data_IF_626144223741
#
_entry.id   IF_626144223741
#
_cell.length_a   1.000
_cell.length_b   1.000
_cell.length_c   1.000
_cell.angle_alpha   90.00
_cell.angle_beta   90.00
_cell.angle_gamma   90.00
#
_symmetry.space_group_name_H-M   'P 1'
#
loop_
_entity.id
_entity.type
_entity.pdbx_description
1 polymer ?
#
# COMPACT_ATOMS: atom_id res chain seq x y z
N UNK A 1 -23.29 -0.66 14.62
CA UNK A 1 -24.01 0.29 12.96
C UNK A 1 -22.65 0.61 12.45
N UNK A 2 -21.43 0.04 11.93
CA UNK A 2 -20.04 0.46 12.22
C UNK A 2 -19.73 0.69 10.50
N UNK A 3 -19.61 1.62 10.44
CA UNK A 3 -18.81 2.62 9.38
C UNK A 3 -17.17 2.20 9.09
N UNK A 4 -16.81 1.40 8.45
CA UNK A 4 -15.38 0.88 8.12
C UNK A 4 -15.02 1.87 6.64
N UNK A 5 -13.90 2.69 7.37
CA UNK A 5 -12.92 3.81 6.65
C UNK A 5 -12.32 2.66 5.03
N UNK A 6 -13.22 3.07 4.44
CA UNK A 6 -13.14 3.14 2.97
C UNK A 6 -11.49 3.10 2.94
N UNK A 7 -10.29 2.57 2.11
CA UNK A 7 -9.21 3.35 1.70
C UNK A 7 -9.77 3.70 0.21
N UNK A 8 -9.64 4.80 -0.10
CA UNK A 8 -9.94 4.92 -1.41
C UNK A 8 -8.53 4.99 -2.44
N UNK A 9 -8.98 4.40 -3.41
CA UNK A 9 -8.14 3.76 -4.68
C UNK A 9 -8.79 4.74 -5.65
N UNK A 10 -7.97 5.90 -6.09
CA UNK A 10 -8.64 6.55 -6.65
C UNK A 10 -7.80 6.54 -8.74
N UNK A 11 -8.46 5.40 -9.03
CA UNK A 11 -7.46 5.53 -10.42
C UNK A 11 -8.66 6.23 -11.58
N UNK A 12 -7.41 7.22 -11.71
CA UNK A 12 -7.59 8.44 -12.34
C UNK A 12 -7.14 7.90 -13.77
N UNK A 13 -7.34 7.33 -14.80
CA UNK A 13 -6.86 7.29 -16.26
C UNK A 13 -6.84 8.33 -17.04
N UNK A 14 -6.18 9.21 -16.80
CA UNK A 14 -5.23 10.50 -17.65
C UNK A 14 -5.24 9.46 -18.83
N UNK A 15 -5.75 10.03 -20.12
CA UNK A 15 -5.46 9.77 -21.65
C UNK A 15 -4.92 10.97 -21.90
N UNK A 16 -3.76 10.93 -21.47
CA UNK A 16 -2.65 11.64 -22.53
C UNK A 16 -1.58 12.55 -21.46
N UNK A 17 -0.57 11.88 -21.41
CA UNK A 17 0.74 12.44 -21.88
C UNK A 17 1.86 10.84 -21.44
N UNK A 18 2.45 10.60 -22.32
CA UNK A 18 3.55 9.58 -22.26
C UNK A 18 4.60 10.19 -20.96
N UNK A 19 4.66 9.88 -19.62
CA UNK A 19 5.21 9.64 -18.60
C UNK A 19 5.77 8.03 -18.79
N UNK A 20 7.23 7.99 -19.16
CA UNK A 20 7.99 6.30 -19.31
C UNK A 20 8.03 6.42 -17.63
N UNK A 21 6.84 5.54 -17.95
CA UNK A 21 6.91 4.36 -16.70
C UNK A 21 7.79 2.79 -17.15
N UNK A 22 8.74 2.52 -16.66
CA UNK A 22 9.77 1.60 -17.16
C UNK A 22 8.77 0.09 -17.25
N UNK A 23 8.57 0.12 -18.45
CA UNK A 23 7.75 -1.35 -18.88
C UNK A 23 8.40 -1.84 -18.92
N UNK A 24 8.18 -3.06 -17.48
CA UNK A 24 9.08 -4.56 -17.61
C UNK A 24 7.94 -5.80 -18.70
N UNK A 25 9.80 -6.43 -18.46
CA UNK A 25 9.21 -7.75 -19.19
C UNK A 25 10.25 -8.97 -18.48
N UNK A 26 9.99 -9.79 -19.23
CA UNK A 26 10.49 -10.93 -18.08
C UNK A 26 10.90 -11.60 -16.96
N UNK A 27 11.96 -11.35 -15.83
CA UNK A 27 11.39 -11.79 -14.65
C UNK A 27 11.09 -10.62 -13.82
N UNK A 28 10.29 -10.60 -12.88
CA UNK A 28 10.30 -9.76 -11.66
C UNK A 28 10.37 -10.35 -10.32
N UNK A 29 11.20 -9.81 -9.67
CA UNK A 29 11.82 -10.19 -8.34
C UNK A 29 11.35 -8.99 -7.34
N UNK A 30 10.41 -9.73 -5.78
CA UNK A 30 10.39 -8.69 -5.16
C UNK A 30 11.25 -9.31 -3.88
N UNK A 31 12.35 -9.52 -3.51
CA UNK A 31 13.05 -10.45 -2.21
C UNK A 31 12.74 -10.08 -1.20
N UNK A 32 12.15 -8.30 -0.86
CA UNK A 32 11.18 -8.03 0.16
C UNK A 32 10.16 -8.63 0.35
N UNK A 33 8.94 -9.15 -0.48
CA UNK A 33 8.32 -9.77 -0.33
C UNK A 33 8.26 -11.66 -0.58
N UNK A 34 9.69 -11.72 -0.55
CA UNK A 34 9.88 -12.89 -1.32
C UNK A 34 8.95 -13.68 -2.27
N UNK A 35 8.83 -12.66 -2.92
CA UNK A 35 7.99 -13.52 -4.40
C UNK A 35 8.76 -12.94 -5.66
N UNK A 36 8.75 -13.77 -6.86
CA UNK A 36 9.45 -13.73 -7.87
C UNK A 36 8.38 -14.30 -9.06
N UNK A 37 8.38 -14.15 -10.00
CA UNK A 37 7.39 -14.47 -11.09
C UNK A 37 7.74 -13.47 -12.55
N UNK A 38 7.44 -14.26 -13.37
CA UNK A 38 7.45 -14.40 -15.19
C UNK A 38 6.22 -13.51 -15.75
N UNK A 39 6.96 -12.18 -16.42
CA UNK A 39 5.90 -11.74 -17.45
C UNK A 39 5.59 -12.60 -18.43
N UNK A 40 4.20 -12.89 -19.00
CA UNK A 40 4.29 -13.73 -19.95
C UNK A 40 5.01 -13.06 -21.18
N UNK A 41 4.87 -13.79 -22.34
CA UNK A 41 5.28 -13.32 -24.04
C UNK A 41 4.03 -12.47 -24.26
N UNK A 42 4.61 -11.36 -24.60
CA UNK A 42 3.72 -10.29 -25.48
C UNK A 42 3.55 -9.42 -24.63
N UNK A 43 3.25 -9.53 -23.17
CA UNK A 43 2.83 -8.72 -22.40
C UNK A 43 3.61 -7.73 -21.41
N UNK A 44 3.43 -6.64 -21.12
CA UNK A 44 4.15 -5.46 -20.57
C UNK A 44 3.53 -4.94 -19.17
N UNK A 45 4.76 -5.11 -17.73
CA UNK A 45 4.18 -4.90 -16.52
C UNK A 45 4.86 -3.53 -16.04
N UNK A 46 3.87 -3.35 -15.32
CA UNK A 46 4.51 -2.08 -14.34
C UNK A 46 3.94 -1.75 -12.73
N UNK A 47 4.68 -1.34 -11.87
CA UNK A 47 4.02 -1.04 -10.81
C UNK A 47 3.19 0.02 -10.86
N UNK A 48 1.66 -0.03 -10.20
CA UNK A 48 0.79 1.33 -10.21
C UNK A 48 0.30 0.71 -8.47
N UNK A 49 1.12 2.16 -7.37
CA UNK A 49 0.28 1.86 -6.37
C UNK A 49 1.03 0.48 -5.48
N UNK A 50 0.06 -0.27 -5.22
CA UNK A 50 0.49 -1.49 -4.55
C UNK A 50 0.15 -2.97 -5.40
N UNK A 51 -0.53 -2.65 -6.56
CA UNK A 51 -0.19 -3.55 -7.71
C UNK A 51 0.63 -3.47 -8.79
N UNK A 52 1.28 -5.04 -9.25
CA UNK A 52 1.63 -4.81 -10.46
C UNK A 52 0.66 -4.75 -11.73
N UNK A 53 0.84 -4.07 -12.66
CA UNK A 53 -0.19 -4.28 -13.76
C UNK A 53 0.06 -4.39 -14.91
N UNK A 54 -0.16 -5.37 -15.72
CA UNK A 54 0.36 -6.09 -16.98
C UNK A 54 -1.08 -5.58 -18.00
N UNK A 55 -0.47 -5.29 -19.19
CA UNK A 55 -1.17 -4.97 -20.37
C UNK A 55 -0.30 -5.48 -21.67
N UNK A 56 -1.36 -5.87 -23.02
CA UNK A 56 -0.45 -5.97 -24.20
C UNK A 56 -1.39 -5.41 -25.57
N UNK A 57 -0.38 -5.06 -26.12
CA UNK A 57 -0.83 -4.13 -27.43
C UNK A 57 -1.57 -4.60 -28.71
N UNK A 58 -1.50 -6.15 -28.49
CA UNK A 58 -1.99 -6.67 -28.96
C UNK A 58 -3.67 -7.46 -28.37
N UNK A 59 -3.88 -7.85 -27.67
CA UNK A 59 -4.75 -8.05 -26.40
C UNK A 59 -5.58 -7.75 -25.51
N UNK A 60 -6.83 -7.20 -25.78
CA UNK A 60 -7.71 -5.98 -24.96
C UNK A 60 -7.74 -6.51 -23.07
N UNK A 61 -8.25 -5.52 -22.28
CA UNK A 61 -8.24 -5.90 -21.11
C UNK A 61 -6.78 -5.78 -20.09
N UNK A 62 -6.74 -6.46 -19.55
CA UNK A 62 -5.39 -5.86 -18.45
C UNK A 62 -5.28 -7.73 -17.29
N UNK A 63 -3.86 -7.41 -16.68
CA UNK A 63 -3.69 -8.43 -15.94
C UNK A 63 -3.51 -7.50 -14.34
N UNK A 64 -4.37 -8.06 -13.47
CA UNK A 64 -3.73 -7.14 -11.94
C UNK A 64 -2.98 -8.50 -10.62
N UNK A 65 -1.47 -7.86 -10.55
CA UNK A 65 -1.09 -8.79 -9.42
C UNK A 65 -1.26 -8.02 -8.28
N UNK A 66 -1.76 -8.83 -7.11
CA UNK A 66 -1.57 -8.10 -5.66
C UNK A 66 -1.82 -9.28 -4.65
N UNK A 67 -1.25 -9.03 -3.66
CA UNK A 67 -0.53 -9.17 -2.36
C UNK A 67 -1.83 -9.72 -1.61
N UNK A 68 -1.96 -10.55 -1.26
CA UNK A 68 -2.66 -11.32 -0.01
C UNK A 68 -2.25 -11.81 1.45
N UNK A 69 -2.74 -11.62 2.25
CA UNK A 69 -2.26 -12.02 3.34
C UNK A 69 -2.74 -13.56 4.33
N UNK A 70 -3.46 -14.06 3.36
CA UNK A 70 -4.20 -15.41 3.51
C UNK A 70 -3.42 -16.30 3.23
N UNK A 71 -2.98 -17.82 4.36
CA UNK A 71 -2.58 -18.70 4.35
C UNK A 71 -2.96 -19.94 4.46
N UNK A 72 -4.39 -19.85 4.35
CA UNK A 72 -5.27 -21.53 3.93
C UNK A 72 -6.34 -21.25 2.53
N UNK A 73 -6.20 -22.44 1.95
CA UNK A 73 -6.65 -22.41 0.40
C UNK A 73 -8.20 -22.57 0.77
N UNK A 74 -9.09 -22.98 1.82
CA UNK A 74 -10.32 -22.58 1.75
C UNK A 74 -10.57 -21.23 2.48
N UNK A 75 -10.16 -20.28 3.42
CA UNK A 75 -10.53 -18.74 3.58
C UNK A 75 -10.34 -18.20 1.94
N UNK A 76 -9.39 -18.06 0.84
CA UNK A 76 -9.35 -18.02 -0.26
C UNK A 76 -10.98 -18.64 -1.32
N UNK A 77 -11.43 -19.89 -0.81
CA UNK A 77 -12.79 -20.27 -1.41
C UNK A 77 -13.68 -19.09 -0.84
N UNK A 78 -13.55 -18.80 0.25
CA UNK A 78 -14.84 -18.32 1.01
C UNK A 78 -14.95 -16.57 0.56
N UNK A 79 -13.33 -15.94 0.05
CA UNK A 79 -13.58 -15.00 -0.35
C UNK A 79 -13.70 -14.88 -1.12
N UNK A 80 -13.91 -15.91 -2.12
CA UNK A 80 -14.02 -15.86 -3.71
C UNK A 80 -15.27 -16.22 -3.96
N UNK A 81 -15.70 -16.34 -3.04
CA UNK A 81 -17.58 -16.91 -2.71
C UNK A 81 -18.13 -15.54 -2.78
N UNK A 82 -17.64 -14.72 -1.64
CA UNK A 82 -17.88 -13.69 -1.20
C UNK A 82 -18.34 -12.31 -2.61
N UNK A 83 -16.99 -12.46 -3.50
CA UNK A 83 -16.57 -11.91 -4.74
C UNK A 83 -16.16 -10.86 -4.17
N UNK A 84 -15.41 -9.87 -5.67
CA UNK A 84 -14.20 -8.85 -5.15
C UNK A 84 -14.74 -7.76 -5.34
N UNK A 85 -15.55 -7.09 -4.35
CA UNK A 85 -16.26 -5.47 -4.23
C UNK A 85 -15.14 -4.79 -3.76
N UNK A 86 -14.76 -3.83 -4.56
CA UNK A 86 -14.23 -2.55 -4.60
C UNK A 86 -14.46 -1.41 -5.31
N UNK A 87 -13.77 0.13 -5.08
CA UNK A 87 -13.96 1.02 -6.43
C UNK A 87 -13.66 1.11 -7.33
N UNK A 88 -15.18 0.94 -8.03
CA UNK A 88 -15.49 0.82 -9.37
C UNK A 88 -15.18 -0.58 -10.00
N UNK A 89 -15.05 -1.73 -9.20
CA UNK A 89 -15.18 -3.38 -8.98
C UNK A 89 -16.38 -4.00 -8.85
N UNK A 90 -16.88 -4.83 -9.21
CA UNK A 90 -17.62 -5.58 -8.61
C UNK A 90 -17.77 -6.86 -9.06
N UNK A 91 -17.12 -7.86 -8.90
CA UNK A 91 -17.01 -9.19 -9.57
C UNK A 91 -17.75 -10.20 -8.96
N UNK A 92 -18.10 -11.46 -8.97
CA UNK A 92 -18.59 -12.58 -8.97
C UNK A 92 -18.43 -13.77 -9.27
N UNK A 93 -18.30 -14.73 -8.23
CA UNK A 93 -18.15 -16.04 -9.06
C UNK A 93 -19.07 -16.56 -9.68
N UNK A 94 -18.40 -16.77 -11.04
CA UNK A 94 -19.37 -17.33 -12.09
C UNK A 94 -19.05 -19.31 -12.79
N UNK A 95 -17.99 -19.39 -12.48
CA UNK A 95 -17.76 -21.40 -12.36
C UNK A 95 -16.65 -21.79 -10.85
N UNK A 96 -16.86 -22.87 -11.20
CA UNK A 96 -16.23 -24.00 -10.62
C UNK A 96 -14.55 -23.54 -9.69
N UNK A 97 -14.11 -24.26 -8.78
CA UNK A 97 -13.11 -23.42 -8.10
C UNK A 97 -12.28 -24.60 -9.22
N UNK A 98 -11.11 -24.22 -9.48
CA UNK A 98 -9.98 -25.41 -9.96
C UNK A 98 -9.02 -25.45 -9.45
N UNK A 99 -7.71 -26.39 -9.07
CA UNK A 99 -6.49 -26.17 -8.63
C UNK A 99 -5.47 -24.89 -9.88
N UNK A 100 -4.83 -24.91 -9.08
CA UNK A 100 -3.69 -23.54 -9.74
C UNK A 100 -2.03 -24.04 -9.02
N UNK A 101 -1.73 -24.64 -9.97
CA UNK A 101 -0.32 -25.47 -9.59
C UNK A 101 -0.63 -26.43 -8.16
N UNK A 102 0.63 -25.96 -7.32
CA UNK A 102 0.22 -26.52 -5.55
C UNK A 102 -0.33 -26.17 -4.90
N UNK A 103 0.08 -25.23 -4.63
CA UNK A 103 -0.64 -24.09 -3.86
C UNK A 103 -1.67 -22.62 -4.18
N UNK A 104 -2.30 -23.47 -4.81
CA UNK A 104 -3.17 -22.23 -5.63
C UNK A 104 -4.59 -22.94 -6.01
N UNK A 105 -5.66 -21.36 -6.31
CA UNK A 105 -6.68 -22.05 -6.35
C UNK A 105 -7.08 -21.21 -7.70
N UNK A 106 -7.80 -21.42 -8.22
CA UNK A 106 -8.86 -20.39 -9.55
C UNK A 106 -10.23 -20.39 -10.06
N UNK A 107 -10.83 -19.86 -10.54
CA UNK A 107 -11.86 -19.37 -11.16
C UNK A 107 -12.25 -18.22 -12.08
N UNK A 108 -13.39 -18.58 -13.20
CA UNK A 108 -14.40 -17.91 -13.10
C UNK A 108 -14.90 -16.33 -12.63
N UNK A 109 -14.98 -15.53 -13.06
CA UNK A 109 -15.24 -14.29 -12.45
C UNK A 109 -16.39 -13.60 -13.27
N UNK A 110 -17.77 -13.03 -13.42
CA UNK A 110 -18.28 -11.93 -14.15
C UNK A 110 -18.99 -10.69 -13.31
N UNK A 111 -19.18 -9.81 -13.58
CA UNK A 111 -19.82 -8.19 -13.17
C UNK A 111 -18.88 -7.01 -13.89
N UNK A 112 -18.67 -6.09 -13.03
CA UNK A 112 -18.10 -5.08 -13.63
C UNK A 112 -17.00 -4.62 -13.49
N UNK A 113 -16.07 -3.67 -14.16
CA UNK A 113 -14.94 -2.92 -13.91
C UNK A 113 -15.42 -1.77 -14.32
N UNK A 114 -15.10 -0.31 -13.58
CA UNK A 114 -15.19 0.66 -14.16
C UNK A 114 -16.35 0.69 -14.95
N UNK A 115 -17.58 0.76 -14.58
CA UNK A 115 -19.15 0.59 -14.72
C UNK A 115 -19.13 -0.43 -16.18
N UNK A 116 -18.22 -0.95 -16.75
CA UNK A 116 -18.27 -1.78 -17.95
C UNK A 116 -18.69 -3.48 -17.62
N UNK A 117 -19.37 -4.10 -18.19
CA UNK A 117 -19.36 -5.40 -18.10
C UNK A 117 -18.40 -5.96 -18.42
N UNK A 118 -17.89 -6.99 -17.63
CA UNK A 118 -16.36 -7.78 -17.18
C UNK A 118 -16.22 -9.36 -17.37
N UNK A 119 -15.70 -9.81 -18.32
CA UNK A 119 -15.06 -11.66 -17.52
C UNK A 119 -13.72 -11.38 -16.88
N UNK A 120 -13.69 -12.26 -16.13
CA UNK A 120 -12.04 -12.28 -15.05
C UNK A 120 -11.88 -13.64 -15.16
N UNK A 121 -10.79 -14.06 -15.16
CA UNK A 121 -10.17 -15.52 -14.67
C UNK A 121 -8.90 -15.01 -13.16
N UNK A 122 -9.61 -15.47 -12.05
CA UNK A 122 -9.07 -15.02 -10.91
C UNK A 122 -7.83 -16.47 -10.52
N UNK A 123 -7.07 -16.49 -10.37
CA UNK A 123 -5.77 -17.10 -9.57
C UNK A 123 -5.40 -16.43 -7.97
N UNK A 124 -5.49 -17.32 -7.23
CA UNK A 124 -4.78 -17.00 -5.56
C UNK A 124 -4.03 -17.89 -4.86
N UNK A 125 -2.55 -17.79 -5.09
CA UNK A 125 -1.24 -18.77 -4.68
C UNK A 125 -1.16 -18.17 -3.01
N UNK A 126 -1.65 -19.05 -2.32
CA UNK A 126 -0.65 -18.83 -0.98
C UNK A 126 1.23 -19.26 -0.76
N UNK A 127 1.36 -18.22 0.17
CA UNK A 127 3.23 -18.50 0.35
C UNK A 127 2.89 -19.21 1.55
N UNK A 128 3.77 -20.15 1.52
CA UNK A 128 4.59 -20.57 3.16
C UNK A 128 4.78 -19.64 3.71
N UNK A 129 5.50 -18.55 3.44
CA UNK A 129 6.71 -17.70 4.18
C UNK A 129 6.29 -16.42 4.03
N UNK A 130 4.73 -16.39 4.14
CA UNK A 130 4.02 -14.85 4.15
C UNK A 130 3.05 -14.63 3.34
N UNK A 131 3.87 -13.53 2.91
CA UNK A 131 2.43 -12.88 2.03
C UNK A 131 2.01 -13.59 0.44
N UNK A 132 0.93 -14.17 0.01
CA UNK A 132 0.60 -14.65 -1.08
C UNK A 132 0.13 -13.52 -2.16
N UNK A 133 -0.18 -14.10 -3.27
CA UNK A 133 -0.63 -13.54 -4.54
C UNK A 133 -1.83 -13.68 -5.31
N UNK A 134 -2.67 -13.09 -5.63
CA UNK A 134 -3.73 -13.25 -6.39
C UNK A 134 -3.61 -12.32 -7.85
N UNK A 135 -4.05 -13.12 -8.67
CA UNK A 135 -3.55 -12.49 -10.16
C UNK A 135 -5.13 -12.62 -10.71
N UNK A 136 -5.41 -11.65 -11.53
CA UNK A 136 -6.66 -11.28 -12.16
C UNK A 136 -6.29 -10.92 -13.38
N UNK A 137 -6.50 -11.53 -14.26
CA UNK A 137 -7.09 -11.74 -15.81
C UNK A 137 -8.38 -11.11 -16.32
N UNK A 138 -8.26 -10.11 -16.75
CA UNK A 138 -9.89 -9.44 -16.83
C UNK A 138 -9.76 -8.85 -18.07
N UNK A 139 -11.24 -8.90 -18.61
CA UNK A 139 -11.19 -7.77 -20.23
C UNK A 139 -12.73 -7.87 -20.07
N UNK A 140 -13.38 -7.11 -21.08
CA UNK A 140 -14.50 -6.79 -21.67
C UNK A 140 -15.16 -8.24 -21.81
N UNK A 141 -16.73 -8.74 -22.13
CA UNK A 141 -17.36 -9.56 -22.48
C UNK A 141 -17.08 -10.00 -23.49
N UNK A 142 -17.27 -9.39 -24.80
CA UNK A 142 -16.95 -9.66 -25.83
C UNK A 142 -15.37 -10.33 -26.35
N UNK A 143 -14.00 -9.67 -25.94
CA UNK A 143 -13.20 -10.01 -25.60
C UNK A 143 -12.71 -11.24 -24.91
N UNK A 144 -13.67 -11.52 -24.09
CA UNK A 144 -13.15 -12.73 -23.21
C UNK A 144 -12.94 -14.20 -23.97
N UNK A 145 -11.97 -14.63 -23.82
CA UNK A 145 -11.45 -16.29 -24.53
C UNK A 145 -10.60 -16.67 -23.28
N UNK A 146 -10.63 -18.05 -23.86
CA UNK A 146 -9.78 -19.09 -22.57
C UNK A 146 -7.65 -18.44 -22.83
N UNK A 147 -7.86 -17.87 -23.30
CA UNK A 147 -6.84 -17.05 -23.04
C UNK A 147 -6.39 -16.46 -21.74
N UNK A 148 -7.02 -15.41 -21.13
CA UNK A 148 -7.37 -14.76 -19.46
C UNK A 148 -7.29 -15.86 -18.45
N UNK A 149 -7.85 -17.11 -18.71
CA UNK A 149 -7.77 -18.28 -17.88
C UNK A 149 -6.33 -19.11 -18.09
N UNK A 150 -5.71 -18.83 -19.60
CA UNK A 150 -4.57 -19.56 -19.43
C UNK A 150 -3.09 -18.73 -18.91
N UNK A 151 -3.58 -17.15 -18.98
CA UNK A 151 -3.06 -15.97 -18.83
C UNK A 151 -2.60 -16.38 -17.13
N UNK A 152 -3.29 -16.04 -16.35
CA UNK A 152 -3.65 -16.17 -15.25
C UNK A 152 -2.80 -17.65 -14.40
N UNK A 153 -3.47 -18.70 -15.00
CA UNK A 153 -2.68 -19.82 -14.52
C UNK A 153 -0.78 -19.87 -15.01
N UNK A 154 -0.52 -19.15 -15.88
CA UNK A 154 0.81 -18.88 -16.41
C UNK A 154 0.97 -17.94 -15.65
N UNK A 155 1.28 -17.48 -15.21
CA UNK A 155 1.23 -16.47 -14.24
C UNK A 155 1.36 -16.59 -12.51
N UNK A 156 0.85 -17.29 -12.42
CA UNK A 156 0.54 -18.07 -10.96
C UNK A 156 1.52 -19.54 -11.25
N UNK A 157 1.62 -19.87 -12.03
CA UNK A 157 2.37 -21.07 -12.17
C UNK A 157 4.07 -20.69 -12.20
N UNK A 158 4.16 -19.92 -12.66
CA UNK A 158 5.73 -19.16 -12.38
C UNK A 158 6.29 -18.25 -11.12
N UNK A 159 5.35 -18.13 -10.38
CA UNK A 159 5.33 -17.82 -9.47
C UNK A 159 6.34 -19.08 -8.43
N UNK A 160 7.57 -17.84 -7.41
CA UNK A 160 8.84 -18.71 -6.87
C UNK A 160 8.35 -17.77 -5.26
N UNK A 161 8.21 -18.50 -4.69
CA UNK A 161 8.64 -17.97 -3.13
C UNK A 161 9.70 -18.31 -2.14
N UNK A 162 9.94 -17.45 -1.85
CA UNK A 162 11.57 -17.71 -0.73
C UNK A 162 10.84 -17.02 0.77
N UNK A 163 11.99 -16.72 1.36
CA UNK A 163 11.64 -16.45 2.86
C UNK A 163 12.18 -14.94 2.48
N UNK A 164 11.01 -13.82 2.94
CA UNK A 164 11.05 -12.24 2.98
C UNK A 164 13.19 -12.21 3.42
N UNK A 165 13.39 -11.26 2.34
CA UNK A 165 14.90 -10.83 2.99
C UNK A 165 14.68 -9.45 3.25
N UNK A 166 14.84 -9.09 4.62
CA UNK A 166 14.92 -7.90 5.29
C UNK A 166 15.88 -6.53 4.38
N UNK A 167 15.45 -6.10 4.02
CA UNK A 167 16.83 -5.17 3.06
C UNK A 167 17.83 -4.42 3.63
N UNK A 168 18.94 -4.54 4.02
CA UNK A 168 20.07 -3.54 4.61
C UNK A 168 19.81 -2.36 5.17
N UNK A 169 19.11 -1.92 4.53
CA UNK A 169 18.71 -0.24 5.05
C UNK A 169 17.88 0.11 6.37
N UNK A 170 16.87 -1.40 6.69
CA UNK A 170 16.07 -1.16 7.53
C UNK A 170 16.47 -1.93 8.80
N UNK A 171 17.42 -2.53 8.81
CA UNK A 171 18.55 -2.44 10.07
C UNK A 171 19.18 -1.31 10.12
N UNK A 172 19.88 -0.45 9.57
CA UNK A 172 20.28 0.91 9.15
C UNK A 172 19.36 1.78 9.86
N UNK A 173 18.44 1.66 9.39
CA UNK A 173 17.22 2.55 10.45
C UNK A 173 16.69 2.10 11.60
N UNK A 174 16.96 1.03 11.66
CA UNK A 174 16.20 0.52 13.06
C UNK A 174 17.60 0.67 14.17
N UNK A 175 18.73 0.67 13.28
CA UNK A 175 19.67 1.52 14.85
C UNK A 175 19.64 3.02 14.72
N UNK A 176 19.22 3.48 13.24
CA UNK A 176 19.77 4.75 13.73
C UNK A 176 18.35 5.36 14.82
N UNK A 177 17.25 4.96 14.59
CA UNK A 177 15.41 5.41 14.96
C UNK A 177 16.13 4.88 16.61
N UNK A 178 16.37 4.02 17.15
CA UNK A 178 16.56 3.81 18.61
C UNK A 178 17.15 4.35 19.85
N UNK A 179 16.50 5.18 20.95
CA UNK A 179 16.46 5.66 21.28
C UNK A 179 16.36 7.30 20.93
N UNK A 180 15.52 7.29 19.79
CA UNK A 180 15.59 9.12 19.35
C UNK A 180 13.60 9.78 19.40
N UNK A 181 14.14 10.58 19.52
CA UNK A 181 12.97 11.82 19.43
C UNK A 181 13.09 12.37 17.92
N UNK A 182 12.00 12.23 17.09
CA UNK A 182 11.38 12.99 15.74
C UNK A 182 10.59 13.68 16.26
N UNK A 183 10.78 14.79 16.13
CA UNK A 183 10.03 16.05 16.11
C UNK A 183 9.57 16.75 14.85
N UNK A 184 8.37 17.00 14.30
CA UNK A 184 8.36 17.76 13.37
C UNK A 184 7.14 19.14 14.15
N UNK A 185 8.33 20.24 13.03
CA UNK A 185 7.56 21.43 13.25
C UNK A 185 6.85 22.31 12.42
N UNK A 186 5.82 22.76 12.36
CA UNK A 186 5.03 23.54 10.97
C UNK A 186 4.36 24.51 11.57
N UNK A 187 4.86 25.94 11.11
CA UNK A 187 3.85 26.82 11.62
C UNK A 187 3.71 27.82 10.50
N UNK A 188 2.49 28.47 10.36
CA UNK A 188 2.50 29.86 9.34
C UNK A 188 2.12 30.83 10.73
N UNK A 189 2.47 31.82 10.13
CA UNK A 189 1.32 33.10 10.23
C UNK A 189 1.65 34.08 9.39
N UNK A 190 0.38 34.75 9.26
CA UNK A 190 -0.15 36.02 8.48
C UNK A 190 -0.44 37.07 9.00
N UNK A 191 -0.44 38.36 8.50
CA UNK A 191 -0.88 39.60 9.43
C UNK A 191 -0.81 40.74 8.35
N UNK A 192 -1.88 41.16 8.14
CA UNK A 192 -2.71 42.36 7.52
C UNK A 192 -3.16 43.60 8.10
N UNK A 193 -3.62 44.44 7.95
CA UNK A 193 -3.99 46.17 8.91
C UNK A 193 -5.30 45.45 9.37
N UNK A 194 -6.36 44.62 9.04
CA UNK A 194 -7.15 44.38 9.72
C UNK A 194 -7.56 42.71 9.40
N UNK A 195 -6.48 42.27 9.64
CA UNK A 195 -6.94 40.41 9.29
C UNK A 195 -5.63 39.60 9.43
N UNK A 196 -5.89 39.07 10.81
CA UNK A 196 -4.35 38.14 10.96
C UNK A 196 -4.86 36.63 10.86
N UNK A 197 -4.03 35.34 10.52
CA UNK A 197 -3.79 33.75 10.44
C UNK A 197 -3.10 33.51 10.63
N UNK A 198 -3.13 32.51 11.40
CA UNK A 198 -1.82 31.21 11.35
C UNK A 198 -2.48 30.13 11.85
N UNK A 199 -1.23 29.17 11.89
CA UNK A 199 -1.35 27.95 12.29
C UNK A 199 0.15 27.04 13.38
N UNK A 200 -0.27 26.59 13.54
CA UNK A 200 1.03 25.85 14.55
C UNK A 200 0.50 24.10 14.20
N UNK A 201 1.41 23.37 14.38
CA UNK A 201 1.55 21.73 13.97
C UNK A 201 2.98 21.50 14.87
N UNK A 202 2.93 20.83 15.73
CA UNK A 202 3.71 20.13 16.29
C UNK A 202 3.16 18.61 16.76
N UNK A 203 4.36 17.88 16.36
CA UNK A 203 4.29 16.17 16.58
C UNK A 203 5.48 15.92 16.88
N UNK A 204 5.57 15.04 18.04
CA UNK A 204 6.74 14.27 18.32
C UNK A 204 6.63 12.49 18.60
N UNK A 205 7.64 11.84 18.18
CA UNK A 205 7.61 10.35 18.83
C UNK A 205 8.60 10.04 18.85
N UNK A 206 8.87 9.82 20.27
CA UNK A 206 9.54 8.66 21.02
C UNK A 206 10.08 7.69 20.92
N UNK A 207 10.98 7.05 20.40
CA UNK A 207 11.36 5.79 19.73
C UNK A 207 12.24 4.98 20.66
N UNK A 208 11.79 4.85 22.13
CA UNK A 208 12.48 3.43 23.14
C UNK A 208 12.34 2.08 23.11
N UNK A 209 13.86 1.81 22.84
CA UNK A 209 13.26 0.06 22.64
C UNK A 209 12.80 -0.30 21.67
N UNK A 210 11.29 -0.71 21.71
CA UNK A 210 10.38 -1.52 21.08
C UNK A 210 8.88 -0.62 21.33
N UNK A 211 9.06 0.26 21.86
CA UNK A 211 7.85 1.20 22.43
C UNK A 211 7.92 2.38 21.63
N UNK A 212 6.56 3.42 21.76
CA UNK A 212 6.99 4.72 21.16
C UNK A 212 5.83 5.25 21.83
N UNK A 213 6.10 6.46 22.15
CA UNK A 213 5.15 7.54 22.85
C UNK A 213 4.88 8.47 21.25
N UNK A 214 3.34 8.99 21.44
CA UNK A 214 3.46 10.43 20.32
C UNK A 214 2.83 10.96 20.42
N UNK A 215 2.90 12.57 20.79
CA UNK A 215 2.46 13.47 20.87
C UNK A 215 2.43 14.59 19.71
N UNK A 216 0.97 14.81 19.54
CA UNK A 216 0.55 15.75 18.37
C UNK A 216 -0.50 16.89 19.24
N UNK A 217 0.26 18.11 18.69
CA UNK A 217 -0.53 19.39 18.72
C UNK A 217 -0.96 19.93 17.52
N UNK A 218 -2.37 20.73 17.60
CA UNK A 218 -2.58 21.65 16.47
C UNK A 218 -2.93 22.72 17.25
N UNK A 219 -2.94 24.25 16.48
CA UNK A 219 -3.63 25.14 16.62
C UNK A 219 -3.87 25.92 15.61
N UNK A 220 -5.00 26.90 15.60
CA UNK A 220 -5.54 27.77 14.07
C UNK A 220 -6.05 28.54 14.71
N UNK A 221 -5.93 30.22 14.39
CA UNK A 221 -6.43 30.98 14.40
C UNK A 221 -6.82 32.44 12.83
N UNK A 222 -7.62 32.44 12.76
CA UNK A 222 -8.14 33.08 11.89
C UNK A 222 -9.16 34.29 12.33
N UNK A 223 -8.43 35.51 12.25
CA UNK A 223 -9.25 36.93 12.18
C UNK A 223 -9.07 37.92 10.84
N UNK A 224 -10.77 38.14 10.49
CA UNK A 224 -11.14 39.12 9.07
C UNK A 224 -11.18 40.21 9.51
N UNK A 225 -10.87 40.95 10.20
CA UNK A 225 -11.47 41.91 10.98
C UNK A 225 -13.01 42.11 11.25
N UNK A 226 -13.70 41.56 10.74
CA UNK A 226 -15.16 41.30 11.12
C UNK A 226 -15.86 39.70 11.33
N UNK A 227 -14.87 38.68 11.74
CA UNK A 227 -15.04 37.69 12.21
C UNK A 227 -13.91 37.13 12.47
N UNK A 228 -13.91 36.06 13.72
CA UNK A 228 -12.81 35.51 14.65
C UNK A 228 -13.00 33.85 14.62
N UNK A 229 -12.21 33.15 14.18
CA UNK A 229 -12.01 31.28 14.23
C UNK A 229 -10.94 31.13 14.87
N UNK A 230 -10.75 30.48 15.89
CA UNK A 230 -9.68 29.62 16.19
C UNK A 230 -10.29 28.16 17.19
N UNK A 231 -9.13 26.96 16.39
CA UNK A 231 -9.10 25.90 16.95
C UNK A 231 -7.76 25.49 17.84
N UNK A 232 -7.46 24.52 18.75
CA UNK A 232 -6.72 23.96 19.33
C UNK A 232 -6.78 22.66 19.91
N UNK A 233 -6.03 21.37 19.39
CA UNK A 233 -6.36 20.41 19.91
C UNK A 233 -4.88 19.91 20.51
N UNK A 234 -5.21 18.36 20.95
CA UNK A 234 -3.70 17.91 21.00
C UNK A 234 -4.45 16.35 21.35
N UNK A 235 -3.01 15.44 21.11
CA UNK A 235 -3.65 13.63 21.64
C UNK A 235 -2.59 13.40 21.81
N UNK A 236 -2.30 12.24 22.38
CA UNK A 236 -1.30 11.55 23.29
C UNK A 236 -1.51 10.15 23.08
N UNK A 237 -0.50 9.23 22.49
CA UNK A 237 -0.69 7.66 22.15
C UNK A 237 0.65 7.13 22.21
N UNK A 238 0.49 6.07 22.83
CA UNK A 238 1.48 5.11 22.89
C UNK A 238 1.39 3.69 22.04
N UNK A 239 2.14 2.98 21.89
CA UNK A 239 2.32 1.53 21.38
C UNK A 239 3.98 0.98 20.82
N UNK A 240 3.75 -0.17 19.88
CA UNK A 240 5.25 -0.55 19.40
C UNK A 240 5.22 0.34 18.59
N UNK A 241 6.79 0.06 18.19
CA UNK A 241 7.36 0.83 16.74
C UNK A 241 8.29 -0.93 15.88
N UNK A 242 8.76 -0.46 15.05
CA UNK A 242 9.09 -1.91 14.04
C UNK A 242 9.46 -0.81 12.63
N UNK A 243 10.67 -1.05 12.27
CA UNK A 243 10.78 -1.02 10.76
C UNK A 243 10.76 -2.27 9.78
N UNK A 244 9.77 -1.70 8.74
CA UNK A 244 9.50 -2.33 8.05
C UNK A 244 9.40 -2.31 6.71
N UNK A 245 9.47 -2.53 5.51
CA UNK A 245 9.71 -2.67 4.37
C UNK A 245 8.32 -3.03 3.35
N UNK A 246 7.68 -1.66 2.52
CA UNK A 246 6.76 -2.13 1.75
C UNK A 246 7.36 -3.21 0.58
N UNK A 247 6.36 -3.37 -0.61
CA UNK A 247 6.70 -4.62 -1.34
C UNK A 247 7.72 -3.98 -2.31
N UNK A 248 7.33 -2.43 -2.58
CA UNK A 248 8.82 -1.83 -3.77
C UNK A 248 9.90 -1.96 -2.75
N UNK A 249 10.30 -2.48 -1.76
CA UNK A 249 11.49 -2.58 -1.00
C UNK A 249 11.55 -1.28 -0.41
N UNK A 250 10.53 -0.32 -0.24
CA UNK A 250 11.42 1.67 0.73
C UNK A 250 10.68 1.11 2.21
N UNK A 251 11.65 1.16 3.06
CA UNK A 251 11.74 1.44 4.45
C UNK A 251 10.56 2.03 4.76
N UNK A 252 10.01 1.73 5.69
CA UNK A 252 8.34 1.99 6.78
C UNK A 252 9.06 2.08 7.81
N UNK A 253 8.88 3.26 8.61
CA UNK A 253 8.27 3.17 10.37
C UNK A 253 6.87 2.99 10.18
N UNK A 254 6.51 2.18 11.46
CA UNK A 254 5.77 1.22 11.48
C UNK A 254 4.97 1.30 12.96
N UNK A 255 4.18 1.92 13.26
CA UNK A 255 3.45 2.04 14.38
C UNK A 255 2.37 1.86 14.49
N UNK A 256 2.51 0.67 15.50
CA UNK A 256 1.31 -0.33 16.24
C UNK A 256 0.78 0.37 17.12
N UNK A 257 -0.44 1.27 17.69
CA UNK A 257 -0.84 1.86 18.73
C UNK A 257 -1.43 0.71 19.50
N UNK A 258 -1.74 0.97 20.93
CA UNK A 258 -2.20 -0.08 21.68
C UNK A 258 -3.59 0.13 21.76
N UNK A 259 -3.99 0.33 20.85
CA UNK A 259 -5.55 0.52 20.63
C UNK A 259 -5.70 -0.09 19.30
N UNK A 260 -4.75 -1.01 19.18
CA UNK A 260 -4.84 -2.02 17.58
C UNK A 260 -4.55 -1.26 16.35
N UNK A 261 -4.79 0.21 16.10
CA UNK A 261 -4.50 0.92 15.48
C UNK A 261 -3.32 0.80 14.64
N UNK A 262 -2.57 0.94 13.13
CA UNK A 262 -1.33 0.88 12.40
C UNK A 262 -1.50 2.07 11.45
N UNK A 263 -0.37 2.51 11.59
CA UNK A 263 0.54 3.79 10.78
C UNK A 263 1.58 3.09 10.20
N UNK A 264 1.77 3.62 9.04
CA UNK A 264 2.89 3.27 8.35
C UNK A 264 3.26 4.59 7.84
N UNK A 265 4.75 4.92 8.00
CA UNK A 265 5.42 6.12 7.74
C UNK A 265 6.46 5.65 6.68
N UNK A 266 6.33 6.21 5.45
CA UNK A 266 7.92 6.29 4.40
C UNK A 266 8.75 6.50 5.05
N UNK A 267 9.74 5.91 5.22
CA UNK A 267 11.36 6.70 5.43
C UNK A 267 12.56 7.08 4.57
N UNK A 268 12.96 8.32 4.75
CA UNK A 268 13.70 8.38 2.87
C UNK A 268 14.80 9.40 3.98
N UNK A 269 16.01 8.85 3.79
CA UNK A 269 17.07 10.05 3.71
C UNK A 269 16.90 11.21 2.69
N UNK A 270 17.31 12.14 2.72
CA UNK A 270 18.02 13.71 1.61
C UNK A 270 18.97 14.12 2.26
N UNK A 271 20.37 14.56 2.18
CA UNK A 271 21.15 15.02 2.12
C UNK A 271 21.93 15.26 3.44
N UNK A 272 21.15 13.67 4.19
CA UNK A 272 21.28 13.48 6.43
C UNK A 272 20.36 14.08 7.19
N UNK A 273 19.01 14.00 6.45
CA UNK A 273 17.82 14.60 6.66
C UNK A 273 16.81 13.54 6.93
N UNK A 274 16.23 13.37 7.99
CA UNK A 274 15.42 12.53 8.23
C UNK A 274 14.05 12.93 8.04
N UNK A 275 13.45 12.23 6.79
CA UNK A 275 11.62 12.27 6.40
C UNK A 275 10.85 10.97 6.74
N UNK A 276 9.71 11.31 6.94
CA UNK A 276 8.79 10.64 6.99
C UNK A 276 7.58 11.14 6.29
N UNK A 277 7.12 10.46 5.11
CA UNK A 277 6.18 10.94 4.04
C UNK A 277 6.12 11.95 3.45
N UNK A 278 7.82 12.36 3.38
CA UNK A 278 8.52 13.92 2.26
C UNK A 278 8.52 14.55 3.45
N UNK A 279 7.41 14.63 4.56
CA UNK A 279 7.79 15.84 5.49
C UNK A 279 8.86 15.71 6.30
N UNK A 280 10.09 16.76 6.69
CA UNK A 280 10.87 16.72 7.43
C UNK A 280 10.75 16.76 9.19
N UNK A 281 11.67 14.80 9.61
CA UNK A 281 11.46 15.22 11.13
C UNK A 281 12.67 15.98 11.50
N UNK A 282 13.13 15.85 12.35
CA UNK A 282 14.16 16.67 13.61
C UNK A 282 15.06 15.66 13.91
N UNK A 283 15.35 14.68 13.84
CA UNK A 283 16.40 13.34 15.13
C UNK A 283 16.90 14.30 16.23
N UNK A 284 16.37 13.46 17.29
CA UNK A 284 17.12 14.22 19.03
C UNK A 284 17.58 12.83 19.42
N UNK A 285 18.74 12.40 19.57
CA UNK A 285 19.16 11.62 20.48
C UNK A 285 18.54 11.77 22.20
N UNK A 286 18.01 10.65 22.69
CA UNK A 286 17.85 10.66 23.83
C UNK A 286 19.16 10.51 25.13
N UNK A 287 18.33 11.91 26.27
CA UNK A 287 19.56 12.37 27.10
C UNK A 287 18.59 11.89 28.05
N UNK A 288 17.69 11.15 28.52
CA UNK A 288 17.21 10.73 29.54
C UNK A 288 15.61 10.94 29.65
N UNK A 289 14.40 10.89 28.66
CA UNK A 289 13.15 10.21 28.41
C UNK A 289 13.00 8.97 28.08
N UNK A 290 14.02 8.22 27.62
CA UNK A 290 13.33 6.76 27.51
C UNK A 290 13.84 5.98 28.85
N UNK A 291 13.74 6.30 30.49
CA UNK A 291 13.68 5.76 31.45
C UNK A 291 12.83 5.29 31.91
#
# INVERSE_FOLDING_TARGET
MERQRFLSLSICIILGSYGLFAQQTGVVDYPTLGIRFTIPDGWKGAESGEVFLMGSDTQPGLVILMTHQESQIQNLKTQAEAGLVDEGISLQKAGDFEKVGSEGIGAEFSGTIQGTQAKAYIAAVVNPFGTGVTVVAATDVPNYSSLYKQLAKEIAGSLQFSQPKEPPVTEEWRQTLQGVKLTYLNSYSSSGYDSYGGYSDHEEILLCGNRFTFYKSSSMSIDTGGAYASSAGNSNNAGNWTVATSGAGVPLLRLQYDNGKVSDFELEYKETKTYLNGYRYFRTYDHGECR
#
